data_IF_963438512048
#
_entry.id   IF_963438512048
#
_cell.length_a   1.000
_cell.length_b   1.000
_cell.length_c   1.000
_cell.angle_alpha   90.00
_cell.angle_beta   90.00
_cell.angle_gamma   90.00
#
_symmetry.space_group_name_H-M   'P 1'
#
loop_
_entity.id
_entity.type
_entity.pdbx_description
1 polymer ?
#
# COMPACT_ATOMS: atom_id res chain seq x y z
N UNK A 1 40.43 -14.41 -9.61
CA UNK A 1 39.39 -13.75 -10.27
C UNK A 1 38.50 -14.17 -10.96
N UNK A 2 37.03 -14.66 -10.53
CA UNK A 2 35.76 -15.01 -10.89
C UNK A 2 35.03 -13.69 -11.25
N UNK A 3 34.27 -13.50 -12.15
CA UNK A 3 34.15 -12.54 -13.22
C UNK A 3 32.48 -12.56 -12.93
N UNK A 4 32.09 -12.97 -11.73
CA UNK A 4 30.44 -13.04 -11.75
C UNK A 4 30.30 -12.78 -9.66
N UNK A 5 30.24 -11.36 -9.83
CA UNK A 5 30.03 -11.00 -8.59
C UNK A 5 28.62 -11.87 -7.30
N UNK A 6 29.36 -12.33 -6.49
CA UNK A 6 28.42 -12.86 -5.10
C UNK A 6 27.08 -12.50 -5.36
N UNK A 7 26.16 -13.87 -6.04
CA UNK A 7 24.41 -13.61 -5.68
C UNK A 7 24.28 -13.07 -3.93
N UNK A 8 24.08 -11.78 -3.73
CA UNK A 8 23.70 -11.41 -2.40
C UNK A 8 22.54 -12.42 -2.21
N UNK A 9 22.73 -13.02 -1.41
CA UNK A 9 21.28 -13.54 -0.32
C UNK A 9 20.83 -12.20 0.35
N UNK A 10 19.52 -11.83 -0.55
CA UNK A 10 18.71 -10.83 0.39
C UNK A 10 18.30 -11.36 1.21
N UNK A 11 18.80 -11.48 2.45
CA UNK A 11 18.37 -10.83 3.69
C UNK A 11 17.30 -9.48 3.74
N UNK A 12 15.85 -9.91 4.16
CA UNK A 12 15.21 -8.57 4.03
C UNK A 12 15.40 -7.48 4.65
N UNK A 13 16.46 -7.01 4.75
CA UNK A 13 16.85 -5.81 5.27
C UNK A 13 16.51 -4.72 4.01
N UNK A 14 15.16 -4.25 4.95
CA UNK A 14 14.82 -3.60 3.80
C UNK A 14 15.19 -1.82 3.72
N UNK A 15 16.48 -1.99 4.62
CA UNK A 15 17.76 -1.27 3.86
C UNK A 15 18.28 -1.66 3.03
N UNK A 16 17.88 -0.69 1.26
CA UNK A 16 18.72 -0.76 0.32
C UNK A 16 17.71 -0.97 -1.09
N UNK A 17 16.94 -0.86 -0.49
CA UNK A 17 15.79 -0.72 -1.72
C UNK A 17 15.83 0.41 -2.29
N UNK A 18 16.20 0.88 -4.03
CA UNK A 18 15.79 2.20 -4.78
C UNK A 18 13.77 2.53 -4.40
N UNK A 19 13.08 1.67 -3.57
CA UNK A 19 11.70 1.92 -3.55
C UNK A 19 11.36 1.23 -2.27
N UNK A 20 11.02 2.27 -1.08
CA UNK A 20 10.79 1.98 0.36
C UNK A 20 9.29 3.11 0.38
N UNK A 21 9.04 2.26 1.91
CA UNK A 21 7.74 3.36 2.26
C UNK A 21 7.92 4.78 2.83
N UNK A 22 9.18 5.17 2.74
CA UNK A 22 9.58 6.89 2.76
C UNK A 22 9.98 7.15 1.10
N UNK A 23 9.66 6.44 0.41
CA UNK A 23 9.81 6.88 -1.58
C UNK A 23 8.62 8.14 -1.70
N UNK A 24 9.37 9.42 -1.80
CA UNK A 24 8.82 10.42 -2.72
C UNK A 24 9.65 11.13 -3.66
N UNK A 25 9.15 11.32 -4.45
CA UNK A 25 9.76 12.66 -5.47
C UNK A 25 8.69 14.04 -5.80
N UNK A 26 9.03 15.31 -5.73
CA UNK A 26 8.43 16.39 -6.06
C UNK A 26 9.58 16.81 -7.15
N UNK A 27 8.39 17.06 -8.68
CA UNK A 27 9.45 17.61 -10.24
C UNK A 27 8.69 18.62 -10.63
N UNK A 28 9.69 19.65 -10.58
CA UNK A 28 8.50 20.76 -11.30
C UNK A 28 9.22 20.92 -12.90
N UNK A 29 8.13 21.25 -13.29
CA UNK A 29 8.00 21.16 -14.62
C UNK A 29 8.09 22.54 -14.85
N UNK A 30 9.10 23.10 -16.28
CA UNK A 30 8.72 24.20 -16.78
C UNK A 30 7.87 25.17 -16.71
N UNK A 31 6.48 24.73 -16.96
CA UNK A 31 5.04 25.25 -17.83
C UNK A 31 4.10 25.14 -15.96
N UNK A 32 4.49 25.87 -15.43
CA UNK A 32 3.55 25.46 -13.99
C UNK A 32 2.68 24.24 -13.66
N UNK A 33 3.57 23.19 -13.95
CA UNK A 33 3.25 21.79 -13.41
C UNK A 33 4.05 21.43 -12.22
N UNK A 34 3.27 20.65 -11.23
CA UNK A 34 4.27 20.12 -10.75
C UNK A 34 3.80 18.44 -10.53
N UNK A 35 5.35 17.36 -10.56
CA UNK A 35 4.42 16.08 -10.39
C UNK A 35 4.98 15.61 -8.78
N UNK A 36 3.52 15.15 -8.24
CA UNK A 36 4.06 14.70 -6.98
C UNK A 36 3.91 13.23 -6.83
N UNK A 37 5.35 12.57 -6.09
CA UNK A 37 4.88 10.88 -6.41
C UNK A 37 5.38 10.34 -5.00
N UNK A 38 4.60 9.27 -4.62
CA UNK A 38 4.91 9.25 -3.20
C UNK A 38 4.49 7.11 -3.26
N UNK A 39 5.17 6.90 -1.60
CA UNK A 39 4.67 5.18 -2.49
C UNK A 39 3.09 5.34 -1.78
N UNK A 40 2.27 3.94 -1.76
CA UNK A 40 1.28 3.78 -1.36
C UNK A 40 1.19 2.33 -0.72
N UNK A 41 2.16 1.18 -2.00
CA UNK A 41 2.54 -0.02 -1.43
C UNK A 41 4.10 -0.09 -1.90
N UNK A 42 4.18 -1.22 -1.71
CA UNK A 42 5.97 -2.28 -2.58
C UNK A 42 5.81 -2.09 -3.12
N UNK A 43 4.86 -2.05 -4.05
CA UNK A 43 4.83 -2.49 -5.74
C UNK A 43 3.68 -1.37 -6.43
N UNK A 44 3.26 -0.22 -5.68
CA UNK A 44 2.13 0.92 -5.99
C UNK A 44 2.26 2.09 -5.66
N UNK A 45 2.96 2.82 -6.44
CA UNK A 45 2.85 4.22 -5.93
C UNK A 45 1.51 5.41 -7.02
N UNK A 46 1.60 6.46 -6.40
CA UNK A 46 0.63 7.57 -6.53
C UNK A 46 1.73 8.96 -7.37
N UNK A 47 0.94 9.21 -8.59
CA UNK A 47 1.49 10.13 -9.22
C UNK A 47 0.50 11.31 -9.59
N UNK A 48 0.52 12.26 -9.28
CA UNK A 48 -0.09 13.40 -9.43
C UNK A 48 0.38 14.55 -10.31
N UNK A 49 0.02 15.35 -11.13
CA UNK A 49 0.24 16.48 -11.66
C UNK A 49 -0.80 17.58 -10.96
N UNK A 50 0.27 18.12 -10.41
CA UNK A 50 -0.40 19.63 -9.74
C UNK A 50 -0.35 21.04 -10.66
N UNK A 51 -1.01 21.71 -10.10
CA UNK A 51 -0.58 22.99 -10.63
C UNK A 51 0.07 24.12 -9.61
N UNK A 52 1.28 24.74 -9.71
CA UNK A 52 2.18 25.20 -9.27
C UNK A 52 1.71 26.11 -7.76
N UNK A 53 0.56 26.77 -8.37
CA UNK A 53 -0.26 27.63 -7.72
C UNK A 53 -1.33 26.75 -6.95
N UNK A 54 -1.52 25.75 -6.75
CA UNK A 54 -2.20 24.68 -6.08
C UNK A 54 -1.02 24.54 -4.85
N UNK A 55 0.02 24.05 -5.48
CA UNK A 55 1.20 23.63 -4.06
C UNK A 55 2.18 24.94 -3.56
N UNK A 56 1.93 26.08 -4.27
CA UNK A 56 2.28 27.54 -3.33
C UNK A 56 1.24 28.78 -2.67
N UNK A 57 0.97 28.35 -1.56
CA UNK A 57 -0.50 29.68 -1.50
C UNK A 57 0.04 30.90 -0.75
N UNK A 58 0.07 31.85 -1.77
CA UNK A 58 0.22 33.03 -0.97
C UNK A 58 -0.58 33.78 -0.08
N UNK A 59 0.31 33.94 1.62
CA UNK A 59 0.25 34.37 2.71
C UNK A 59 0.50 35.94 2.44
N UNK A 60 -0.11 36.80 2.49
CA UNK A 60 0.26 37.96 3.08
C UNK A 60 1.29 38.94 2.11
N UNK A 61 1.18 38.43 0.63
CA UNK A 61 2.50 38.58 -0.86
C UNK A 61 4.21 37.79 -0.26
N UNK A 62 3.69 36.95 0.88
CA UNK A 62 4.96 36.66 1.02
C UNK A 62 4.93 35.41 0.18
N UNK A 63 6.25 34.64 -0.73
CA UNK A 63 5.68 33.24 -1.50
C UNK A 63 6.13 32.06 -0.34
N UNK A 64 4.92 31.22 -0.06
CA UNK A 64 4.81 30.22 0.84
C UNK A 64 5.13 29.08 0.22
N UNK A 65 6.00 28.60 -0.31
CA UNK A 65 6.48 27.63 -0.81
C UNK A 65 5.82 26.64 -0.43
N UNK A 66 5.13 25.67 -0.86
CA UNK A 66 4.60 24.57 -0.25
C UNK A 66 3.64 24.45 0.74
N UNK A 67 2.94 25.76 1.24
CA UNK A 67 1.47 26.18 1.75
C UNK A 67 0.58 25.03 1.69
N UNK A 68 -0.01 24.85 0.69
CA UNK A 68 -0.97 23.29 0.50
C UNK A 68 -0.45 21.93 0.33
N UNK A 69 0.86 22.01 1.08
CA UNK A 69 1.84 20.43 0.70
C UNK A 69 1.13 19.74 1.95
N UNK A 70 1.06 20.80 2.88
CA UNK A 70 0.64 19.75 4.08
C UNK A 70 -0.66 18.91 3.78
N UNK A 71 -2.03 19.45 3.71
CA UNK A 71 -3.16 19.37 3.08
C UNK A 71 -3.50 18.19 2.04
N UNK A 72 -2.21 18.35 0.97
CA UNK A 72 -2.13 17.46 0.17
C UNK A 72 -1.68 15.69 0.49
N UNK A 73 -0.71 16.25 1.64
CA UNK A 73 0.05 15.01 2.31
C UNK A 73 -0.70 14.23 3.56
N UNK A 74 -1.84 15.04 4.09
CA UNK A 74 -3.13 14.70 4.85
C UNK A 74 -4.11 13.61 4.20
N UNK A 75 -4.26 14.34 2.89
CA UNK A 75 -5.35 13.82 2.05
C UNK A 75 -4.51 12.43 1.48
N UNK A 76 -3.16 12.75 1.13
CA UNK A 76 -2.33 11.38 0.78
C UNK A 76 -2.53 10.17 1.77
N UNK A 77 -2.12 10.82 3.02
CA UNK A 77 -2.34 9.77 4.34
C UNK A 77 -3.68 8.75 4.58
N UNK A 78 -4.81 9.69 4.21
CA UNK A 78 -5.82 9.34 4.45
C UNK A 78 -5.89 8.39 3.09
N UNK A 79 -5.66 8.36 1.90
CA UNK A 79 -5.85 7.67 0.93
C UNK A 79 -5.33 6.26 0.94
N UNK A 80 -3.72 6.29 1.60
CA UNK A 80 -2.77 5.50 1.75
C UNK A 80 -3.44 4.11 2.52
N UNK A 81 -4.32 4.61 3.73
CA UNK A 81 -4.90 4.54 4.33
C UNK A 81 -6.18 3.21 3.86
N UNK A 82 -6.86 3.97 3.36
CA UNK A 82 -8.15 3.78 2.67
C UNK A 82 -7.59 2.39 1.65
N UNK A 83 -6.91 2.71 0.85
CA UNK A 83 -6.17 1.89 0.29
C UNK A 83 -5.57 0.27 0.98
N UNK A 84 -5.11 0.58 1.65
CA UNK A 84 -4.46 -0.43 2.62
C UNK A 84 -5.71 -0.90 2.91
N UNK A 85 -6.76 -0.83 3.55
CA UNK A 85 -7.76 -1.33 3.76
C UNK A 85 -8.51 -2.61 3.19
N UNK A 86 -8.74 -1.48 1.50
CA UNK A 86 -9.08 -2.37 0.65
C UNK A 86 -8.37 -3.23 -0.04
N UNK A 87 -7.25 -3.59 0.38
CA UNK A 87 -6.66 -4.88 0.20
C UNK A 87 -6.79 -6.12 0.95
N UNK A 88 -7.05 -5.76 2.51
CA UNK A 88 -7.02 -6.02 3.40
C UNK A 88 -8.33 -7.20 3.31
N UNK A 89 -9.60 -6.06 2.94
CA UNK A 89 -10.95 -6.84 2.87
C UNK A 89 -10.68 -8.51 2.15
N UNK A 90 -10.09 -8.29 0.82
CA UNK A 90 -9.78 -9.95 -0.07
C UNK A 90 -9.01 -10.55 0.69
N UNK A 91 -8.07 -10.69 1.72
CA UNK A 91 -7.77 -11.77 2.67
C UNK A 91 -8.69 -12.31 3.73
N UNK A 92 -9.38 -10.90 4.35
CA UNK A 92 -10.97 -11.45 5.31
C UNK A 92 -11.58 -12.33 4.55
N UNK A 93 -11.99 -12.17 3.18
CA UNK A 93 -12.92 -12.84 2.50
C UNK A 93 -12.24 -14.36 2.27
N UNK A 94 -11.10 -14.13 2.27
CA UNK A 94 -10.44 -15.95 1.70
C UNK A 94 -10.83 -16.48 3.01
N UNK A 95 -10.19 -15.89 4.14
CA UNK A 95 -9.85 -16.95 5.44
C UNK A 95 -11.25 -16.98 5.86
N UNK A 96 -12.59 -16.45 5.51
CA UNK A 96 -13.74 -16.19 5.88
C UNK A 96 -14.03 -17.81 5.73
N UNK A 97 -14.54 -17.90 4.03
CA UNK A 97 -14.33 -18.70 3.02
C UNK A 97 -13.38 -20.25 3.91
N UNK A 98 -12.20 -20.27 4.02
CA UNK A 98 -11.47 -21.16 4.58
C UNK A 98 -12.29 -22.12 5.88
N UNK A 99 -12.45 -21.18 6.52
CA UNK A 99 -12.69 -21.48 8.32
C UNK A 99 -14.47 -21.87 7.99
N UNK A 100 -15.16 -21.68 7.17
CA UNK A 100 -16.53 -21.96 6.63
C UNK A 100 -16.65 -23.27 5.86
N UNK A 101 -15.56 -23.75 4.90
CA UNK A 101 -15.45 -24.68 4.48
C UNK A 101 -15.15 -26.02 5.22
N UNK A 102 -14.11 -25.62 6.11
CA UNK A 102 -13.73 -26.43 8.01
C UNK A 102 -14.62 -26.74 8.34
N UNK A 103 -15.49 -25.97 8.77
CA UNK A 103 -16.49 -26.16 9.85
C UNK A 103 -17.87 -27.35 9.14
N UNK A 104 -17.89 -26.67 7.95
CA UNK A 104 -19.09 -27.86 7.28
C UNK A 104 -18.19 -29.45 6.81
N UNK A 105 -17.03 -29.37 6.77
CA UNK A 105 -16.47 -30.80 6.90
C UNK A 105 -16.12 -31.84 8.60
N UNK A 106 -16.07 -30.55 9.67
CA UNK A 106 -16.12 -31.12 10.74
C UNK A 106 -17.71 -31.34 11.26
N UNK A 107 -18.66 -30.59 10.78
CA UNK A 107 -20.31 -31.38 10.42
C UNK A 107 -20.96 -32.28 9.92
N UNK A 108 -19.98 -32.68 8.59
CA UNK A 108 -20.13 -33.77 8.19
C UNK A 108 -19.55 -35.13 8.70
N UNK A 109 -18.39 -34.95 9.51
CA UNK A 109 -18.13 -35.87 10.52
C UNK A 109 -18.24 -36.11 11.49
N UNK A 110 -19.28 -35.32 12.15
CA UNK A 110 -19.93 -35.91 13.13
C UNK A 110 -21.06 -36.44 13.19
N UNK A 111 -21.70 -36.00 11.71
CA UNK A 111 -23.45 -36.71 11.11
C UNK A 111 -22.66 -38.14 10.64
N UNK A 112 -21.91 -38.58 10.54
CA UNK A 112 -21.26 -39.53 10.05
C UNK A 112 -20.98 -40.71 11.41
N UNK A 113 -21.13 -40.13 12.46
CA UNK A 113 -20.49 -40.98 13.53
C UNK A 113 -21.71 -41.60 14.21
N UNK A 114 -23.08 -40.96 14.17
CA UNK A 114 -24.29 -41.17 14.43
C UNK A 114 -24.91 -42.22 14.40
N UNK A 115 -25.01 -42.79 12.92
CA UNK A 115 -25.39 -44.05 12.46
C UNK A 115 -24.80 -45.36 12.59
N UNK A 116 -24.75 -45.80 13.51
CA UNK A 116 -24.11 -47.55 13.75
C UNK A 116 -24.27 -47.86 15.24
N UNK A 117 -25.65 -48.02 15.57
CA UNK A 117 -26.08 -49.43 16.09
C UNK A 117 -27.33 -49.22 16.32
N UNK A 118 -28.41 -50.14 15.92
CA UNK A 118 -28.88 -50.83 16.36
C UNK A 118 -29.39 -52.16 15.89
N UNK A 119 -28.24 -52.94 16.98
CA UNK A 119 -28.88 -54.60 17.23
C UNK A 119 -27.48 -55.14 17.66
#
# INVERSE_FOLDING_TARGET
MDPFGKRQSLTDSEAGLPYDKESMAIIHLNNTTVMYLKEVTKFLAMVCFLRKESFERKVNGQNTRYACYGLIDYNFHCFKKAIQEVFDVRVQVQQNRKLLSQRRWSKLSMTNGVLSNPH
#
